data_IF_888751760548
#
_entry.id   IF_888751760548
#
_cell.length_a   1.000
_cell.length_b   1.000
_cell.length_c   1.000
_cell.angle_alpha   90.00
_cell.angle_beta   90.00
_cell.angle_gamma   90.00
#
_symmetry.space_group_name_H-M   'P 1'
#
loop_
_entity.id
_entity.type
_entity.pdbx_description
1 polymer ?
#
# COMPACT_ATOMS: atom_id res chain seq x y z
N UNK A 1 -3.49 -2.58 18.27
CA UNK A 1 -1.69 -2.59 18.35
C UNK A 1 -0.75 -1.46 17.93
N UNK A 2 -0.04 -0.63 18.72
CA UNK A 2 0.63 0.35 18.08
C UNK A 2 2.13 -0.04 17.34
N UNK A 3 1.67 0.36 16.24
CA UNK A 3 2.99 -0.75 14.88
C UNK A 3 4.02 0.76 14.81
N UNK A 4 5.24 0.84 15.06
CA UNK A 4 6.01 1.49 14.79
C UNK A 4 6.06 1.58 13.24
N UNK A 5 6.56 3.06 13.48
CA UNK A 5 6.34 3.89 11.79
C UNK A 5 7.29 3.26 11.26
N UNK A 6 6.37 2.65 9.72
CA UNK A 6 8.37 2.31 9.03
C UNK A 6 8.78 3.89 8.20
N UNK A 7 10.09 3.95 8.28
CA UNK A 7 10.80 5.17 8.00
C UNK A 7 11.47 4.91 7.14
N UNK A 8 11.68 3.83 6.82
CA UNK A 8 12.58 3.37 5.48
C UNK A 8 11.52 3.23 4.09
N UNK A 9 11.97 4.23 3.17
CA UNK A 9 10.57 4.14 1.93
C UNK A 9 10.86 2.88 1.34
N UNK A 10 12.18 2.08 1.05
CA UNK A 10 12.15 1.15 0.24
C UNK A 10 11.29 -0.18 1.36
N UNK A 11 11.26 -0.17 2.45
CA UNK A 11 10.45 -1.09 3.38
C UNK A 11 8.87 -1.19 3.43
N UNK A 12 8.79 0.53 3.47
CA UNK A 12 7.45 1.18 2.91
C UNK A 12 6.80 0.15 1.58
N UNK A 13 7.85 0.38 0.53
CA UNK A 13 7.35 -0.27 -0.71
C UNK A 13 6.72 -1.44 -0.38
N UNK A 14 8.12 -1.93 -0.19
CA UNK A 14 7.70 -3.56 0.06
C UNK A 14 6.73 -3.90 0.69
N UNK A 15 6.65 -3.00 1.84
CA UNK A 15 4.85 -3.30 2.87
C UNK A 15 3.75 -3.40 2.30
N UNK A 16 3.48 -2.23 1.14
CA UNK A 16 2.66 -1.97 0.09
C UNK A 16 2.46 -2.74 -0.48
N UNK A 17 3.41 -3.22 -1.73
CA UNK A 17 3.63 -4.04 -2.23
C UNK A 17 2.69 -5.73 -1.77
N UNK A 18 3.51 -5.99 -0.16
CA UNK A 18 2.90 -7.16 0.46
C UNK A 18 1.42 -6.81 0.83
N UNK A 19 0.91 -5.68 1.52
CA UNK A 19 -0.61 -5.00 1.37
C UNK A 19 -1.67 -5.36 0.35
N UNK A 20 -1.21 -4.93 -0.96
CA UNK A 20 -2.10 -5.20 -1.75
C UNK A 20 -1.96 -6.77 -2.65
N UNK A 21 -0.99 -7.33 -2.65
CA UNK A 21 -1.13 -8.92 -2.79
C UNK A 21 -1.82 -9.23 -1.86
N UNK A 22 -1.57 -9.35 -0.37
CA UNK A 22 -2.32 -9.68 0.62
C UNK A 22 -4.15 -9.49 0.53
N UNK A 23 -4.46 -8.32 0.19
CA UNK A 23 -5.81 -7.82 0.05
C UNK A 23 -6.22 -8.76 -1.23
N UNK A 24 -5.70 -8.33 -2.76
CA UNK A 24 -6.00 -9.75 -3.33
C UNK A 24 -5.86 -10.75 -3.42
N UNK A 25 -5.56 -11.77 -2.72
CA UNK A 25 -5.53 -13.04 -2.24
C UNK A 25 -6.48 -13.33 -1.09
N UNK A 26 -7.37 -12.49 -0.55
CA UNK A 26 -8.07 -12.59 0.35
C UNK A 26 -7.71 -12.66 1.83
N UNK A 27 -6.14 -12.72 1.74
CA UNK A 27 -5.76 -12.82 3.07
C UNK A 27 -5.76 -11.51 4.02
N UNK A 28 -7.32 -11.13 4.19
CA UNK A 28 -7.66 -10.21 4.94
C UNK A 28 -7.10 -10.09 7.05
N UNK A 29 -6.79 -10.97 7.24
CA UNK A 29 -6.16 -10.76 8.80
C UNK A 29 -4.56 -10.09 8.27
N UNK A 30 -3.84 -10.46 7.51
CA UNK A 30 -2.61 -10.01 6.93
C UNK A 30 -2.67 -8.78 6.09
N UNK A 31 -3.53 -9.01 5.37
CA UNK A 31 -3.93 -7.06 4.83
C UNK A 31 -4.22 -6.14 5.73
N UNK A 32 -5.25 -6.77 6.86
CA UNK A 32 -5.02 -5.50 7.66
C UNK A 32 -4.06 -5.08 8.74
N UNK A 33 -3.55 -5.96 9.15
CA UNK A 33 -1.92 -5.78 9.94
C UNK A 33 -0.97 -5.33 8.69
N UNK A 34 -0.78 -5.20 7.80
CA UNK A 34 0.09 -4.56 6.38
C UNK A 34 -0.49 -3.37 6.21
N UNK A 35 -2.39 -3.00 6.33
CA UNK A 35 -2.33 -1.35 6.01
C UNK A 35 -1.96 -0.76 7.79
N UNK A 36 -2.33 -1.19 8.55
CA UNK A 36 -1.78 -0.50 9.63
C UNK A 36 -0.82 0.30 9.70
N UNK A 37 0.22 -0.86 9.06
CA UNK A 37 1.87 -0.48 9.26
C UNK A 37 2.00 0.69 8.17
N UNK A 38 1.38 0.59 7.19
CA UNK A 38 1.80 1.55 5.47
C UNK A 38 1.05 2.67 6.25
N UNK A 39 -0.53 2.86 6.77
CA UNK A 39 -0.98 4.05 7.08
C UNK A 39 -0.28 4.74 8.48
N UNK A 40 0.40 4.15 9.34
CA UNK A 40 1.35 4.49 10.21
C UNK A 40 2.80 5.30 9.70
N UNK A 41 2.96 5.31 8.77
CA UNK A 41 4.29 5.60 7.90
C UNK A 41 4.01 6.92 7.30
N UNK A 42 5.27 7.84 7.82
CA UNK A 42 5.41 8.84 6.97
C UNK A 42 5.01 9.30 5.79
N UNK A 43 5.13 8.19 4.81
CA UNK A 43 4.63 8.20 3.18
C UNK A 43 3.60 8.27 3.13
N UNK A 44 3.03 8.61 2.22
CA UNK A 44 1.80 8.60 1.51
C UNK A 44 1.57 7.59 0.54
N UNK A 45 0.58 6.77 0.28
CA UNK A 45 0.07 6.04 -0.66
C UNK A 45 0.38 6.97 -1.96
N UNK A 46 -0.56 5.89 -3.02
CA UNK A 46 -0.75 6.51 -4.51
C UNK A 46 -2.10 7.97 -3.85
N UNK A 47 -1.86 9.14 -3.91
CA UNK A 47 -2.94 10.44 -3.56
C UNK A 47 -4.53 10.05 -4.46
N UNK A 48 -4.24 8.85 -5.63
CA UNK A 48 -5.84 8.16 -6.57
C UNK A 48 -6.49 7.11 -5.58
N UNK A 49 -5.62 6.11 -6.02
CA UNK A 49 -5.96 4.77 -5.08
C UNK A 49 -5.80 4.62 -3.69
N UNK A 50 -5.16 5.69 -2.60
CA UNK A 50 -4.77 5.46 -1.50
C UNK A 50 -3.62 3.89 -0.86
N UNK A 51 -2.92 3.54 -2.32
CA UNK A 51 -2.43 2.25 -2.41
C UNK A 51 -3.33 1.23 -1.80
N UNK A 52 -4.48 1.06 -2.58
CA UNK A 52 -5.31 0.04 -2.69
C UNK A 52 -5.08 -0.46 -3.67
N UNK A 53 -5.49 -2.33 -3.79
CA UNK A 53 -5.70 -2.95 -4.43
C UNK A 53 -7.04 -2.61 -5.83
N UNK A 54 -6.69 -2.49 -7.13
CA UNK A 54 -7.86 -2.70 -7.96
C UNK A 54 -8.67 -4.10 -7.44
N UNK A 55 -9.54 -3.89 -7.58
CA UNK A 55 -10.87 -4.80 -7.80
C UNK A 55 -10.71 -6.15 -8.73
N UNK A 56 -10.83 -7.39 -8.48
CA UNK A 56 -10.42 -8.47 -9.30
C UNK A 56 -10.30 -8.05 -10.88
N UNK A 57 -11.23 -7.26 -11.44
CA UNK A 57 -11.30 -6.73 -13.09
C UNK A 57 -11.05 -4.94 -13.40
N UNK A 58 -11.07 -4.65 -12.65
CA UNK A 58 -10.32 -3.11 -12.46
C UNK A 58 -9.33 -3.07 -13.10
N UNK A 59 -9.28 -2.29 -13.65
CA UNK A 59 -7.67 -1.44 -14.56
C UNK A 59 -6.81 -0.26 -13.63
N UNK A 60 -5.30 -1.31 -13.42
CA UNK A 60 -4.23 -0.59 -12.21
C UNK A 60 -4.76 1.06 -12.32
N UNK A 61 -4.34 1.54 -11.13
CA UNK A 61 -4.47 2.69 -11.18
C UNK A 61 -3.86 3.35 -12.48
N UNK A 62 -3.78 4.70 -12.72
CA UNK A 62 -3.66 5.37 -13.55
C UNK A 62 -2.42 5.93 -13.19
N UNK A 63 -2.18 6.81 -11.98
CA UNK A 63 -1.31 7.52 -11.38
C UNK A 63 -0.47 6.48 -11.11
N UNK A 64 -0.22 5.35 -9.89
CA UNK A 64 0.67 4.53 -9.72
C UNK A 64 0.91 3.15 -10.46
N UNK A 65 0.21 2.94 -11.49
CA UNK A 65 0.53 1.76 -12.43
C UNK A 65 0.14 0.18 -11.60
N UNK A 66 -0.60 0.09 -10.55
CA UNK A 66 -0.99 -0.43 -9.52
C UNK A 66 0.14 -0.70 -8.36
N UNK A 67 1.39 0.17 -8.73
CA UNK A 67 2.59 0.09 -7.63
C UNK A 67 1.68 0.48 -6.19
N UNK A 68 1.19 1.23 -6.18
CA UNK A 68 0.05 1.38 -5.32
C UNK A 68 0.92 2.44 -4.25
N UNK A 69 1.73 3.08 -5.03
CA UNK A 69 2.85 3.81 -4.58
C UNK A 69 3.10 4.96 -5.41
N UNK A 70 3.68 6.32 -5.15
CA UNK A 70 3.97 7.66 -6.25
C UNK A 70 4.94 8.46 -5.61
N UNK A 71 6.23 8.46 -5.76
CA UNK A 71 6.81 9.20 -4.71
C UNK A 71 6.97 10.44 -5.08
N UNK A 72 6.59 11.56 -4.07
CA UNK A 72 6.27 12.94 -4.32
C UNK A 72 7.00 13.58 -5.30
N UNK A 73 6.70 13.95 -6.20
CA UNK A 73 6.84 15.03 -7.24
C UNK A 73 7.50 15.83 -6.48
N UNK A 74 9.40 16.38 -6.21
CA UNK A 74 9.59 17.51 -5.63
C UNK A 74 9.05 18.89 -6.06
#
# INVERSE_FOLDING_TARGET
>A
MQTEPITEVEVYRATLAACVQAEASDQYKLAKVLRAWVDGSPFSGCPTCHGRAPWRNDPPCSTCNGDGFVPDAD
#
